data_IF_124955656392
#
_entry.id   IF_124955656392
#
_cell.length_a   1.000
_cell.length_b   1.000
_cell.length_c   1.000
_cell.angle_alpha   90.00
_cell.angle_beta   90.00
_cell.angle_gamma   90.00
#
_symmetry.space_group_name_H-M   'P 1'
#
loop_
_entity.id
_entity.type
_entity.pdbx_description
1 polymer ?
#
# COMPACT_ATOMS: atom_id res chain seq x y z
N UNK A 1 36.80 -36.98 -13.07
CA UNK A 1 35.55 -35.93 -13.26
C UNK A 1 35.29 -35.81 -11.45
N UNK A 2 35.64 -34.83 -10.76
CA UNK A 2 35.19 -34.31 -9.44
C UNK A 2 35.07 -32.90 -10.05
N UNK A 3 33.38 -32.55 -9.37
CA UNK A 3 33.31 -30.70 -9.18
C UNK A 3 34.00 -30.34 -8.14
N UNK A 4 34.88 -29.19 -8.03
CA UNK A 4 35.13 -28.49 -6.70
C UNK A 4 33.80 -27.29 -6.65
N UNK A 5 33.17 -27.52 -5.74
CA UNK A 5 32.07 -27.00 -5.04
C UNK A 5 32.91 -25.50 -4.40
N UNK A 6 32.73 -24.61 -4.80
CA UNK A 6 32.87 -23.22 -4.07
C UNK A 6 32.61 -23.02 -2.70
N UNK A 7 33.45 -22.49 -1.98
CA UNK A 7 34.17 -22.19 -0.53
C UNK A 7 32.26 -21.56 0.03
N UNK A 8 31.73 -21.80 0.97
CA UNK A 8 30.66 -21.19 1.59
C UNK A 8 30.96 -19.71 1.65
N UNK A 9 30.30 -18.50 1.76
CA UNK A 9 30.97 -17.09 2.10
C UNK A 9 31.34 -17.12 3.13
N UNK A 10 32.55 -16.17 3.90
CA UNK A 10 32.02 -16.28 5.36
C UNK A 10 31.11 -15.59 6.26
N UNK A 11 30.93 -16.52 7.60
CA UNK A 11 30.17 -16.13 8.09
C UNK A 11 30.09 -14.80 8.93
N UNK A 12 31.53 -14.40 8.75
CA UNK A 12 31.70 -12.87 9.38
C UNK A 12 30.93 -11.27 8.19
N UNK A 13 30.44 -12.15 7.22
CA UNK A 13 29.83 -11.64 6.31
C UNK A 13 28.27 -11.24 5.99
N UNK A 14 27.59 -12.24 6.96
CA UNK A 14 26.45 -12.43 7.43
C UNK A 14 25.76 -11.54 8.50
N UNK A 15 27.09 -11.80 9.52
CA UNK A 15 27.23 -10.98 10.79
C UNK A 15 27.32 -9.62 10.60
N UNK A 16 28.51 -9.03 9.90
CA UNK A 16 28.89 -7.56 9.24
C UNK A 16 27.33 -7.37 8.85
N UNK A 17 26.64 -8.01 8.02
CA UNK A 17 25.18 -7.51 7.07
C UNK A 17 24.00 -7.08 7.83
N UNK A 18 23.79 -8.18 9.16
CA UNK A 18 22.92 -8.45 10.36
C UNK A 18 23.45 -7.05 11.11
N UNK A 19 24.86 -6.58 11.42
CA UNK A 19 25.04 -5.74 12.47
C UNK A 19 25.06 -4.28 11.46
N UNK A 20 25.63 -4.41 10.39
CA UNK A 20 25.10 -2.76 9.71
C UNK A 20 23.68 -2.59 9.60
N UNK A 21 22.75 -3.48 9.49
CA UNK A 21 21.18 -3.71 9.20
C UNK A 21 20.77 -2.98 11.39
N UNK A 22 21.47 -3.17 11.71
CA UNK A 22 20.92 -3.41 13.11
C UNK A 22 21.55 -2.07 13.98
N UNK A 23 22.53 -1.42 13.18
CA UNK A 23 23.38 0.12 13.60
C UNK A 23 22.44 1.00 12.92
N UNK A 24 22.01 0.57 11.42
CA UNK A 24 20.96 1.64 10.72
C UNK A 24 19.67 1.69 11.39
N UNK A 25 19.26 0.87 11.86
CA UNK A 25 18.19 0.44 12.60
C UNK A 25 17.99 1.45 14.28
N UNK A 26 19.54 1.51 14.50
CA UNK A 26 19.95 2.49 15.63
C UNK A 26 20.25 3.66 15.64
N UNK A 27 20.65 4.20 14.82
CA UNK A 27 21.30 5.52 14.44
C UNK A 27 19.76 6.34 13.56
N UNK A 28 19.38 5.57 13.22
CA UNK A 28 18.08 6.56 12.43
C UNK A 28 16.94 6.01 12.76
N UNK A 29 16.56 6.29 14.20
CA UNK A 29 15.06 5.81 14.31
C UNK A 29 13.69 6.03 14.06
N UNK A 30 13.81 6.76 12.71
CA UNK A 30 13.01 7.18 11.50
C UNK A 30 13.82 6.55 10.02
N UNK A 31 13.84 5.42 9.47
CA UNK A 31 14.31 5.12 8.19
C UNK A 31 12.59 4.66 7.79
N UNK A 32 13.01 4.11 7.07
CA UNK A 32 11.96 3.46 5.52
C UNK A 32 11.33 2.02 6.34
N UNK A 33 12.48 1.28 7.37
CA UNK A 33 12.09 0.23 8.29
C UNK A 33 11.16 0.56 9.19
N UNK A 34 10.93 1.89 9.58
CA UNK A 34 10.23 2.20 10.71
C UNK A 34 8.62 1.80 10.70
N UNK A 35 8.09 1.11 11.67
CA UNK A 35 7.01 0.36 11.58
C UNK A 35 5.93 1.92 12.02
N UNK A 36 4.69 1.86 11.06
CA UNK A 36 3.42 2.73 11.82
C UNK A 36 3.66 2.91 13.12
N UNK A 37 3.61 2.20 13.95
CA UNK A 37 3.71 2.10 15.19
C UNK A 37 4.29 3.40 16.08
N UNK A 38 5.33 3.08 15.18
CA UNK A 38 6.71 3.85 15.83
C UNK A 38 6.13 5.33 15.36
N UNK A 39 6.04 5.78 14.39
CA UNK A 39 5.71 6.93 13.90
C UNK A 39 4.64 7.65 14.70
N UNK A 40 3.24 6.92 14.99
CA UNK A 40 2.32 7.12 15.93
C UNK A 40 2.89 7.40 17.33
N UNK A 41 3.69 6.96 17.97
CA UNK A 41 4.44 7.29 19.02
C UNK A 41 5.02 8.19 18.69
N UNK A 42 5.93 8.32 17.76
CA UNK A 42 7.04 9.83 18.19
C UNK A 42 5.60 11.18 17.59
N UNK A 43 4.86 10.96 16.98
CA UNK A 43 3.93 12.13 17.03
C UNK A 43 3.26 12.09 18.34
N UNK A 44 2.46 11.45 18.71
CA UNK A 44 1.93 11.39 20.39
C UNK A 44 2.76 12.10 21.25
N UNK A 45 4.33 11.54 20.81
CA UNK A 45 4.99 12.54 22.13
C UNK A 45 5.42 13.61 21.70
N UNK A 46 5.27 14.52 20.64
CA UNK A 46 5.86 15.82 20.24
C UNK A 46 4.49 16.82 21.37
N UNK A 47 5.12 17.91 21.90
CA UNK A 47 4.57 18.39 22.88
C UNK A 47 3.86 19.79 22.00
N UNK A 48 5.04 19.94 21.19
CA UNK A 48 4.59 21.07 20.55
C UNK A 48 3.64 20.73 18.66
N UNK A 49 2.69 21.42 17.94
CA UNK A 49 2.56 21.15 16.51
C UNK A 49 3.99 21.67 15.51
N UNK A 50 4.63 22.68 15.99
CA UNK A 50 5.92 22.49 15.16
C UNK A 50 6.87 21.20 15.39
N UNK A 51 6.89 20.23 16.38
CA UNK A 51 7.59 19.31 16.93
C UNK A 51 7.17 18.17 15.98
N UNK A 52 5.62 18.30 16.08
CA UNK A 52 4.52 16.88 14.99
C UNK A 52 5.08 17.32 13.98
N UNK A 53 4.52 18.69 13.20
CA UNK A 53 5.19 18.77 11.49
C UNK A 53 6.55 18.17 11.28
N UNK A 54 7.40 18.78 12.21
CA UNK A 54 9.27 18.15 12.13
C UNK A 54 8.93 16.60 12.02
N UNK A 55 8.38 15.75 12.58
CA UNK A 55 7.87 14.41 12.43
C UNK A 55 7.53 13.77 11.12
N UNK A 56 6.77 14.48 11.11
CA UNK A 56 5.48 14.24 9.54
C UNK A 56 6.24 14.69 8.06
N UNK A 57 7.12 15.94 8.69
CA UNK A 57 8.06 16.42 7.48
C UNK A 57 9.36 15.24 6.89
N UNK A 58 9.62 15.06 8.25
CA UNK A 58 10.90 14.08 8.14
C UNK A 58 10.30 12.26 7.36
N UNK A 59 9.39 11.85 7.74
CA UNK A 59 8.74 10.59 7.67
C UNK A 59 8.60 11.11 6.05
N UNK A 60 7.65 11.55 5.69
CA UNK A 60 7.34 11.99 4.14
C UNK A 60 8.35 12.46 3.42
N UNK A 61 9.36 12.67 3.43
CA UNK A 61 10.90 12.60 2.96
C UNK A 61 11.85 11.30 2.65
N UNK A 62 11.35 10.50 3.74
CA UNK A 62 12.11 9.23 4.18
C UNK A 62 11.02 8.30 3.02
N UNK A 63 9.46 8.75 2.91
CA UNK A 63 8.77 7.92 2.14
C UNK A 63 8.48 8.46 0.65
N UNK A 64 9.52 9.41 0.15
CA UNK A 64 9.56 9.94 -1.05
C UNK A 64 10.74 9.67 -1.88
N UNK A 65 11.91 9.21 -0.84
CA UNK A 65 13.31 8.78 -1.19
C UNK A 65 12.91 7.21 -1.39
N UNK A 66 12.44 6.53 -0.48
CA UNK A 66 12.28 4.82 -1.10
C UNK A 66 10.97 4.79 -2.11
N UNK A 67 10.06 5.39 -2.47
CA UNK A 67 9.44 5.81 -3.93
C UNK A 67 10.34 6.04 -5.26
N UNK A 68 11.06 6.75 -5.00
CA UNK A 68 12.22 7.25 -5.83
C UNK A 68 13.12 6.03 -6.38
N UNK A 69 13.53 5.29 -5.15
CA UNK A 69 14.54 4.43 -5.38
C UNK A 69 13.57 2.93 -5.41
N UNK A 70 12.80 2.63 -5.62
CA UNK A 70 11.58 1.76 -6.27
C UNK A 70 11.54 0.86 -5.03
N UNK A 71 11.75 0.69 -3.93
CA UNK A 71 11.87 -0.29 -2.76
C UNK A 71 10.43 -0.66 -2.37
N UNK A 72 10.53 -2.02 -2.77
CA UNK A 72 9.51 -2.86 -3.38
C UNK A 72 9.01 -3.24 -1.53
N UNK A 73 9.79 -3.63 -0.85
CA UNK A 73 9.73 -4.32 0.51
C UNK A 73 9.05 -3.49 1.34
N UNK A 74 9.07 -2.17 1.60
CA UNK A 74 8.36 -1.20 2.67
C UNK A 74 7.11 -0.77 1.93
N UNK A 75 6.64 -0.58 0.62
CA UNK A 75 5.86 -0.14 -0.22
C UNK A 75 4.85 -0.20 0.57
N UNK A 76 4.13 -1.44 1.32
CA UNK A 76 3.10 -1.42 1.66
C UNK A 76 2.84 -1.08 3.29
N UNK A 77 4.37 -0.85 4.17
CA UNK A 77 4.11 0.16 4.90
C UNK A 77 4.32 1.61 4.93
N UNK A 78 5.20 2.15 3.73
CA UNK A 78 4.98 3.41 3.54
C UNK A 78 4.09 3.78 3.24
N UNK A 79 2.84 2.94 2.29
CA UNK A 79 1.48 3.55 2.33
C UNK A 79 0.68 3.27 3.59
N UNK A 80 0.67 2.58 4.58
CA UNK A 80 0.03 2.66 5.74
C UNK A 80 0.69 4.05 6.57
N UNK A 81 1.89 4.33 6.67
CA UNK A 81 2.30 5.47 7.05
C UNK A 81 1.55 6.92 6.36
N UNK A 82 1.41 6.94 4.93
CA UNK A 82 0.72 7.91 4.52
C UNK A 82 -0.49 7.98 4.90
N UNK A 83 -1.37 7.32 4.71
CA UNK A 83 -2.48 7.14 4.92
C UNK A 83 -2.68 7.87 6.56
N UNK A 84 -2.01 7.77 7.65
CA UNK A 84 -1.83 8.08 8.84
C UNK A 84 -1.47 9.63 8.71
N UNK A 85 -0.73 10.11 7.83
CA UNK A 85 -0.43 10.93 7.49
C UNK A 85 -1.46 11.93 7.04
N UNK A 86 -2.10 11.94 5.99
CA UNK A 86 -3.61 12.02 5.47
C UNK A 86 -4.55 12.29 6.36
N UNK A 87 -5.23 11.36 7.34
CA UNK A 87 -5.84 11.64 8.53
C UNK A 87 -5.43 12.39 9.10
N UNK A 88 -4.48 13.14 9.66
CA UNK A 88 -3.60 14.35 10.08
C UNK A 88 -4.16 15.70 9.60
N UNK A 89 -4.73 15.48 8.32
CA UNK A 89 -4.71 16.76 7.27
C UNK A 89 -3.53 16.94 7.11
N UNK A 90 -2.20 16.72 6.93
CA UNK A 90 -1.60 16.79 5.87
C UNK A 90 -1.49 16.40 4.69
N UNK A 91 -0.59 17.15 3.44
CA UNK A 91 -1.00 17.16 2.33
C UNK A 91 -0.08 15.17 1.79
N UNK A 92 -0.81 14.70 1.15
CA UNK A 92 -0.14 13.24 0.71
C UNK A 92 -0.18 12.74 -0.93
N UNK A 93 -0.92 14.02 -2.10
CA UNK A 93 -1.11 13.86 -3.21
C UNK A 93 0.22 12.77 -3.48
N UNK A 94 1.43 13.07 -3.37
CA UNK A 94 2.66 12.34 -3.97
C UNK A 94 2.53 10.75 -3.73
N UNK A 95 1.92 10.27 -2.87
CA UNK A 95 1.55 8.99 -3.08
C UNK A 95 0.52 8.10 -4.04
N UNK A 96 -0.14 8.88 -4.49
CA UNK A 96 -1.71 8.31 -5.35
C UNK A 96 -1.07 7.57 -6.35
N UNK A 97 0.13 7.66 -7.05
CA UNK A 97 0.54 7.17 -8.31
C UNK A 97 0.98 5.27 -7.48
N UNK A 98 1.17 5.38 -6.26
CA UNK A 98 1.63 4.21 -5.65
C UNK A 98 0.84 3.19 -4.62
N UNK A 99 -0.46 4.21 -4.52
CA UNK A 99 -2.00 3.38 -4.64
C UNK A 99 -2.17 2.40 -5.22
N UNK A 100 -2.43 3.07 -6.79
CA UNK A 100 -2.67 2.66 -7.74
C UNK A 100 -1.91 1.22 -8.15
N UNK A 101 -0.19 1.48 -7.84
CA UNK A 101 0.72 0.27 -8.71
C UNK A 101 0.34 -0.82 -7.44
N UNK A 102 -0.20 -0.54 -6.15
CA UNK A 102 -0.50 -1.48 -5.33
C UNK A 102 -1.67 -2.44 -5.38
N UNK A 103 -2.67 -1.49 -6.04
CA UNK A 103 -3.94 -1.90 -6.69
C UNK A 103 -3.73 -2.83 -8.12
N UNK A 104 -3.18 -2.54 -8.87
CA UNK A 104 -2.67 -3.15 -10.03
C UNK A 104 -1.40 -4.62 -9.51
N UNK A 105 -1.17 -4.75 -8.31
CA UNK A 105 -0.31 -5.75 -7.55
C UNK A 105 -1.01 -7.54 -7.61
N UNK A 106 -0.77 -8.25 -7.71
CA UNK A 106 -1.51 -9.82 -8.20
C UNK A 106 -2.01 -10.18 -6.70
N UNK A 107 -1.29 -9.22 -5.12
CA UNK A 107 -1.08 -10.00 -4.43
C UNK A 107 -2.11 -9.54 -3.53
N UNK A 108 -2.75 -10.50 -2.57
CA UNK A 108 -3.78 -9.92 -1.88
C UNK A 108 -3.87 -8.99 -0.81
N UNK A 109 -2.35 -8.80 -0.15
CA UNK A 109 -2.13 -8.00 0.83
C UNK A 109 -2.02 -6.72 0.13
N UNK A 110 -1.28 -6.26 -0.84
CA UNK A 110 -0.76 -5.19 -2.02
C UNK A 110 -2.29 -4.89 -1.98
N UNK A 111 -3.18 -5.20 -2.62
CA UNK A 111 -4.49 -4.82 -3.28
C UNK A 111 -5.50 -4.57 -2.28
N UNK A 112 -4.96 -5.11 -0.88
CA UNK A 112 -5.71 -4.52 0.14
C UNK A 112 -5.31 -3.40 0.84
N UNK A 113 -4.28 -3.10 0.47
CA UNK A 113 -3.52 -1.64 1.40
C UNK A 113 -3.87 -0.81 0.09
N UNK A 114 -3.92 -0.94 -1.30
CA UNK A 114 -4.09 -0.25 -2.22
C UNK A 114 -5.62 0.21 -2.22
N UNK A 115 -6.65 -0.75 -2.17
CA UNK A 115 -7.58 -0.34 -2.50
C UNK A 115 -8.48 0.81 -1.08
N UNK A 116 -7.62 0.43 0.24
CA UNK A 116 -7.78 1.06 1.13
C UNK A 116 -7.39 2.80 1.14
N UNK A 117 -6.17 2.70 0.39
CA UNK A 117 -5.61 3.78 -0.07
C UNK A 117 -6.08 4.47 -1.29
N UNK A 118 -6.95 3.65 -1.92
CA UNK A 118 -8.01 4.21 -2.96
C UNK A 118 -9.26 5.13 -2.25
N UNK A 119 -9.59 4.71 -1.33
CA UNK A 119 -11.20 5.24 -0.35
C UNK A 119 -10.22 6.27 0.48
N UNK A 120 -9.33 6.44 0.62
CA UNK A 120 -8.95 7.38 1.18
C UNK A 120 -7.94 8.69 1.13
N UNK A 121 -6.88 8.32 -0.10
CA UNK A 121 -6.17 9.37 -0.40
C UNK A 121 -6.51 9.86 -2.06
N UNK A 122 -7.35 9.16 -2.74
CA UNK A 122 -7.70 9.54 -4.65
C UNK A 122 -8.66 10.22 -4.48
N UNK A 123 -8.36 11.20 -5.33
CA UNK A 123 -9.13 12.60 -5.70
C UNK A 123 -9.79 12.14 -6.87
N UNK A 124 -10.98 12.67 -7.39
CA UNK A 124 -12.09 12.71 -8.93
C UNK A 124 -11.00 12.96 -9.78
N UNK A 125 -8.98 12.62 -9.99
CA UNK A 125 -9.16 13.30 -10.89
C UNK A 125 -9.38 12.24 -12.31
N UNK A 126 -9.90 12.33 -13.25
CA UNK A 126 -10.76 11.50 -14.48
C UNK A 126 -9.81 10.28 -15.11
N UNK A 127 -8.16 10.74 -15.18
CA UNK A 127 -7.32 9.48 -15.81
C UNK A 127 -6.90 8.21 -14.29
N UNK A 128 -7.31 8.59 -13.21
CA UNK A 128 -6.78 7.94 -12.18
C UNK A 128 -8.22 7.03 -11.78
N UNK A 129 -9.57 7.74 -11.97
CA UNK A 129 -10.74 7.05 -12.37
C UNK A 129 -10.68 5.64 -13.42
N UNK A 130 -10.22 5.97 -14.20
CA UNK A 130 -9.89 5.05 -15.45
C UNK A 130 -9.14 3.88 -14.89
N UNK A 131 -7.90 4.34 -14.58
CA UNK A 131 -7.30 2.86 -14.34
C UNK A 131 -7.77 2.35 -13.26
N UNK A 132 -8.61 3.00 -12.44
CA UNK A 132 -9.04 2.11 -10.81
C UNK A 132 -9.87 1.27 -11.39
N UNK A 133 -10.97 1.96 -12.50
CA UNK A 133 -12.72 0.66 -13.07
C UNK A 133 -11.97 -0.25 -13.84
N UNK A 134 -10.33 -0.18 -14.36
CA UNK A 134 -9.80 -1.39 -15.39
C UNK A 134 -9.08 -2.42 -14.33
N UNK A 135 -8.66 -1.67 -13.07
CA UNK A 135 -8.27 -2.68 -12.61
C UNK A 135 -9.48 -3.54 -11.43
N UNK A 136 -10.42 -2.93 -11.41
CA UNK A 136 -12.07 -3.13 -10.46
C UNK A 136 -12.64 -4.12 -11.10
N UNK A 137 -12.63 -4.17 -12.86
CA UNK A 137 -12.96 -4.71 -13.53
C UNK A 137 -11.97 -6.25 -13.59
N UNK A 138 -10.96 -6.45 -13.68
CA UNK A 138 -10.09 -7.61 -12.93
C UNK A 138 -10.29 -8.09 -11.68
N UNK A 139 -10.06 -7.08 -11.25
CA UNK A 139 -10.66 -7.91 -9.76
C UNK A 139 -11.95 -8.56 -9.57
N UNK A 140 -13.01 -7.76 -10.25
CA UNK A 140 -14.18 -8.50 -10.34
C UNK A 140 -14.61 -10.03 -11.13
N UNK A 141 -13.52 -10.35 -11.61
CA UNK A 141 -13.04 -10.98 -12.40
C UNK A 141 -12.59 -12.29 -11.93
N UNK A 142 -11.43 -12.00 -10.78
CA UNK A 142 -10.81 -12.93 -10.35
C UNK A 142 -11.08 -14.00 -9.30
N UNK A 143 -10.47 -14.81 -9.25
CA UNK A 143 -10.90 -16.35 -9.29
C UNK A 143 -10.62 -16.77 -7.42
N UNK A 144 -9.96 -15.68 -7.12
CA UNK A 144 -10.02 -15.53 -5.20
C UNK A 144 -11.08 -14.78 -4.94
N UNK A 145 -12.06 -15.30 -4.15
CA UNK A 145 -13.65 -14.40 -3.21
C UNK A 145 -12.99 -13.27 -2.74
N UNK A 146 -11.92 -13.57 -2.00
CA UNK A 146 -11.74 -12.25 -1.01
C UNK A 146 -11.31 -11.00 -1.66
N UNK A 147 -10.31 -11.14 -3.38
CA UNK A 147 -10.06 -10.14 -4.08
C UNK A 147 -11.44 -9.51 -4.53
N UNK A 148 -12.59 -10.51 -5.26
CA UNK A 148 -14.04 -10.05 -4.93
C UNK A 148 -14.26 -9.06 -4.57
N UNK A 149 -14.08 -9.53 -3.20
CA UNK A 149 -14.89 -8.54 -2.26
C UNK A 149 -14.42 -7.27 -1.63
N UNK A 150 -13.24 -7.41 -1.88
CA UNK A 150 -12.64 -6.15 -1.79
C UNK A 150 -12.89 -5.14 -2.97
N UNK A 151 -12.82 -5.72 -3.90
CA UNK A 151 -13.03 -5.01 -5.25
C UNK A 151 -14.95 -4.57 -5.05
N UNK A 152 -15.53 -5.01 -4.44
CA UNK A 152 -17.13 -5.11 -4.43
C UNK A 152 -17.22 -3.91 -3.16
N UNK A 153 -16.69 -3.80 -2.46
CA UNK A 153 -16.35 -2.94 -1.24
C UNK A 153 -15.63 -1.88 -1.60
N UNK A 154 -14.89 -2.14 -2.51
CA UNK A 154 -13.98 -0.27 -2.83
C UNK A 154 -15.31 -0.05 -3.99
N UNK A 155 -15.83 -0.30 -5.22
CA UNK A 155 -16.95 -0.01 -5.91
C UNK A 155 -17.48 0.83 -5.32
N UNK A 156 -18.69 0.28 -4.24
CA UNK A 156 -19.84 1.05 -3.18
C UNK A 156 -19.60 1.95 -2.58
N UNK A 157 -18.05 2.07 -2.56
CA UNK A 157 -17.65 3.52 -1.53
C UNK A 157 -17.22 4.95 -2.51
N UNK A 158 -17.10 4.10 -3.75
CA UNK A 158 -16.59 5.18 -4.89
C UNK A 158 -16.91 5.64 -6.12
N UNK A 159 -18.07 4.08 -6.39
CA UNK A 159 -18.93 4.17 -7.75
C UNK A 159 -18.64 5.40 -8.26
N UNK A 160 -18.26 5.87 -9.03
CA UNK A 160 -19.26 7.05 -10.61
C UNK A 160 -20.40 6.63 -11.32
N UNK A 161 -20.75 7.38 -11.46
CA UNK A 161 -21.61 6.90 -12.99
C UNK A 161 -21.02 6.27 -14.17
N UNK A 162 -19.81 6.38 -14.42
CA UNK A 162 -19.19 5.99 -15.77
C UNK A 162 -18.57 4.55 -14.68
N UNK A 163 -18.29 4.44 -13.68
CA UNK A 163 -17.98 3.44 -13.52
C UNK A 163 -18.98 2.07 -12.85
N UNK A 164 -20.31 2.72 -12.42
CA UNK A 164 -21.73 2.11 -12.59
C UNK A 164 -22.26 1.39 -14.03
N UNK A 165 -21.90 1.76 -15.06
CA UNK A 165 -22.13 1.72 -16.33
C UNK A 165 -20.93 0.72 -16.66
N UNK A 166 -19.67 1.11 -16.37
CA UNK A 166 -18.93 0.17 -17.37
C UNK A 166 -18.94 -1.50 -16.37
N UNK A 167 -19.20 -1.46 -15.60
CA UNK A 167 -19.04 -2.64 -14.09
C UNK A 167 -20.58 -3.31 -13.54
N UNK A 168 -21.31 -2.88 -14.44
CA UNK A 168 -22.65 -3.38 -13.58
C UNK A 168 -22.94 -4.57 -14.36
N UNK A 169 -22.54 -4.79 -15.62
CA UNK A 169 -22.37 -6.51 -16.05
C UNK A 169 -22.12 -7.78 -15.35
N UNK A 170 -20.66 -6.81 -15.01
CA UNK A 170 -19.54 -7.74 -13.55
C UNK A 170 -20.53 -7.98 -12.66
N UNK A 171 -20.92 -7.25 -12.10
CA UNK A 171 -22.03 -7.37 -10.65
C UNK A 171 -23.06 -8.32 -10.96
N UNK A 172 -23.56 -7.48 -12.03
CA UNK A 172 -24.69 -8.73 -12.25
C UNK A 172 -24.64 -10.15 -12.59
N UNK A 173 -23.58 -10.46 -13.03
CA UNK A 173 -23.10 -11.91 -12.71
C UNK A 173 -22.53 -12.45 -11.53
N UNK A 174 -22.42 -11.23 -11.12
CA UNK A 174 -21.37 -11.65 -9.78
C UNK A 174 -22.95 -12.27 -8.93
N UNK A 175 -24.26 -11.51 -9.21
CA UNK A 175 -25.07 -11.49 -8.22
C UNK A 175 -25.57 -12.87 -8.33
N UNK A 176 -25.68 -13.46 -9.67
CA UNK A 176 -25.81 -15.30 -9.89
C UNK A 176 -25.21 -16.41 -9.50
N UNK A 177 -23.57 -16.18 -9.27
CA UNK A 177 -22.94 -16.71 -8.58
C UNK A 177 -23.99 -17.71 -6.96
N UNK A 178 -23.41 -18.81 -6.80
CA UNK A 178 -24.11 -18.98 -5.45
C UNK A 178 -22.97 -18.98 -4.14
N UNK A 179 -22.07 -18.25 -4.23
CA UNK A 179 -21.22 -17.92 -2.86
C UNK A 179 -21.96 -16.86 -2.24
N UNK A 180 -22.78 -17.39 -1.09
CA UNK A 180 -22.90 -16.38 0.20
C UNK A 180 -22.05 -14.91 0.25
N UNK A 181 -21.16 -15.44 0.64
CA UNK A 181 -20.07 -14.04 0.61
C UNK A 181 -19.62 -12.92 -0.21
N UNK A 182 -20.26 -13.04 -1.43
CA UNK A 182 -20.26 -12.84 -2.75
C UNK A 182 -21.48 -12.15 -2.59
N UNK A 183 -23.08 -12.56 -2.90
CA UNK A 183 -24.03 -12.14 -2.50
C UNK A 183 -24.31 -10.34 -1.94
N UNK A 184 -23.45 -11.07 -0.27
CA UNK A 184 -23.89 -10.29 0.96
C UNK A 184 -23.31 -8.58 0.35
N UNK A 185 -22.52 -8.64 -0.57
CA UNK A 185 -21.62 -7.57 -0.74
C UNK A 185 -21.88 -7.06 -2.36
N UNK A 186 -22.87 -7.60 -3.20
CA UNK A 186 -23.79 -6.77 -4.34
C UNK A 186 -24.90 -6.35 -3.39
#
# INVERSE_FOLDING_TARGET
RRRDSPPPPPQDSVERIVEDAAMDLSLNPFSSGTRLRDMIRAIRASKTAAEERAVVRRECAAIRAAISDNDQDYRHRNMAKLMFIHMLGYPTHFGQMECLKLIAASGFPEKRIGYLGLTLLLDERQEVLMLVTNSLKQDLNHSNQFIVGLALCALGNICSAEMARDLAPEVERLLQTRDPNTKKKV
#
